data_IF_198122057342
#
_entry.id   IF_198122057342
#
_cell.length_a   1.000
_cell.length_b   1.000
_cell.length_c   1.000
_cell.angle_alpha   90.00
_cell.angle_beta   90.00
_cell.angle_gamma   90.00
#
_symmetry.space_group_name_H-M   'P 1'
#
loop_
_entity.id
_entity.type
_entity.pdbx_description
1 polymer ?
#
# COMPACT_ATOMS: atom_id res chain seq x y z
N UNK A 1 -58.24 33.87 32.78
CA UNK A 1 -57.61 34.03 33.48
C UNK A 1 -57.59 33.07 35.07
N UNK A 2 -56.73 32.62 35.58
CA UNK A 2 -55.03 32.81 35.18
C UNK A 2 -54.86 31.13 34.75
N UNK A 3 -54.09 30.86 33.99
CA UNK A 3 -52.18 31.70 33.41
C UNK A 3 -51.68 30.91 34.06
N UNK A 4 -51.42 29.40 34.22
CA UNK A 4 -49.86 28.59 34.76
C UNK A 4 -48.58 28.49 33.50
N UNK A 5 -47.68 29.65 33.88
CA UNK A 5 -46.68 29.43 33.73
C UNK A 5 -46.22 28.21 33.59
N UNK A 6 -45.64 27.19 32.32
CA UNK A 6 -44.77 26.35 32.43
C UNK A 6 -43.73 27.09 32.18
N UNK A 7 -42.72 26.69 33.08
CA UNK A 7 -40.95 26.88 32.39
C UNK A 7 -40.87 25.37 31.55
N UNK A 8 -40.51 25.49 30.83
CA UNK A 8 -39.65 24.41 30.22
C UNK A 8 -37.60 24.08 30.74
N UNK A 9 -37.36 23.66 31.80
CA UNK A 9 -35.65 23.18 31.46
C UNK A 9 -35.74 22.76 30.49
N UNK A 10 -34.47 23.12 29.54
CA UNK A 10 -34.08 22.04 28.79
C UNK A 10 -32.38 21.02 29.25
N UNK A 11 -32.94 20.14 28.47
CA UNK A 11 -31.81 19.05 29.21
C UNK A 11 -30.45 19.24 29.50
N UNK A 12 -30.05 20.58 28.74
CA UNK A 12 -28.48 20.76 28.60
C UNK A 12 -28.18 21.57 30.25
N UNK A 13 -29.23 21.81 31.24
CA UNK A 13 -28.86 22.52 32.44
C UNK A 13 -28.83 21.27 33.13
N UNK A 14 -28.92 20.15 33.27
CA UNK A 14 -28.76 19.17 34.53
C UNK A 14 -27.99 18.28 34.58
N UNK A 15 -27.01 18.42 33.58
CA UNK A 15 -25.47 18.06 33.52
C UNK A 15 -24.30 18.76 34.01
N UNK A 16 -24.66 20.27 33.80
CA UNK A 16 -23.68 21.74 34.65
C UNK A 16 -23.78 21.11 36.45
N UNK A 17 -24.23 20.36 37.43
CA UNK A 17 -24.43 20.25 38.42
C UNK A 17 -23.93 19.12 39.34
N UNK A 18 -23.36 18.22 38.28
CA UNK A 18 -23.33 16.84 38.86
C UNK A 18 -21.49 16.88 38.83
N UNK A 19 -20.97 17.91 38.06
CA UNK A 19 -19.26 17.70 38.06
C UNK A 19 -19.00 18.24 39.39
N UNK A 20 -19.31 19.55 40.09
CA UNK A 20 -18.50 20.23 41.01
C UNK A 20 -18.87 19.28 42.29
N UNK A 21 -18.91 18.43 42.81
CA UNK A 21 -19.02 17.93 43.90
C UNK A 21 -17.97 16.45 44.39
N UNK A 22 -17.40 15.47 43.25
CA UNK A 22 -16.74 14.68 43.29
C UNK A 22 -15.37 14.39 42.70
N UNK A 23 -14.49 15.58 43.35
CA UNK A 23 -13.44 15.52 43.24
C UNK A 23 -12.28 16.35 44.54
N UNK A 24 -12.64 16.20 45.75
CA UNK A 24 -12.53 16.91 46.75
C UNK A 24 -12.17 15.71 47.91
N UNK A 25 -11.30 14.75 47.53
CA UNK A 25 -10.30 14.34 48.30
C UNK A 25 -9.04 13.56 47.47
N UNK A 26 -8.19 14.05 47.32
CA UNK A 26 -6.77 13.11 46.69
C UNK A 26 -5.30 14.34 46.43
N UNK A 27 -5.53 15.37 48.13
CA UNK A 27 -4.20 15.88 48.31
C UNK A 27 -4.22 15.81 49.77
N UNK A 28 -3.33 14.08 49.83
CA UNK A 28 -2.83 14.07 50.91
C UNK A 28 -1.42 13.84 50.78
N UNK A 29 -0.63 15.41 51.03
CA UNK A 29 0.90 15.58 51.23
C UNK A 29 1.58 14.77 52.36
N UNK A 30 2.31 14.16 51.60
CA UNK A 30 3.56 13.23 52.35
C UNK A 30 4.83 13.81 52.24
N UNK A 31 5.66 14.58 53.18
CA UNK A 31 6.99 14.77 52.85
C UNK A 31 7.88 13.95 52.62
N UNK A 32 9.00 14.43 51.84
CA UNK A 32 10.18 13.98 51.72
C UNK A 32 11.17 14.62 50.64
N UNK A 33 12.15 14.99 51.94
CA UNK A 33 13.31 16.00 51.57
C UNK A 33 14.35 15.28 50.35
N UNK A 34 14.49 16.01 49.64
CA UNK A 34 16.55 15.65 48.66
C UNK A 34 16.76 16.81 48.68
N UNK A 35 17.62 16.76 48.78
CA UNK A 35 19.28 17.61 48.97
C UNK A 35 19.41 18.21 47.57
N UNK A 36 20.47 19.63 47.79
CA UNK A 36 21.10 20.25 47.04
C UNK A 36 21.74 19.47 45.80
N UNK A 37 22.18 19.86 44.15
CA UNK A 37 23.24 20.63 44.01
C UNK A 37 22.80 21.29 42.88
N UNK A 38 23.61 22.57 42.78
CA UNK A 38 22.73 23.58 41.92
C UNK A 38 23.97 23.95 40.32
N UNK A 39 24.28 23.74 39.55
CA UNK A 39 24.47 23.95 38.19
C UNK A 39 23.86 24.41 37.23
N UNK A 40 22.82 25.27 37.80
CA UNK A 40 21.95 25.66 36.95
C UNK A 40 22.58 27.12 35.95
N UNK A 41 22.74 27.50 34.38
CA UNK A 41 23.12 28.24 33.52
C UNK A 41 22.61 29.52 34.21
N UNK A 42 22.98 30.81 33.98
CA UNK A 42 21.97 31.56 34.16
C UNK A 42 21.10 32.32 33.14
N UNK A 43 19.75 32.41 33.54
CA UNK A 43 18.73 32.70 32.53
C UNK A 43 18.73 33.43 31.08
N UNK A 44 19.79 33.95 31.62
CA UNK A 44 20.23 35.37 30.29
C UNK A 44 21.24 34.37 28.79
N UNK A 45 21.68 32.76 29.86
CA UNK A 45 22.16 32.49 28.10
C UNK A 45 21.31 31.56 28.01
N UNK A 46 19.99 31.27 28.26
CA UNK A 46 19.14 29.82 27.80
C UNK A 46 18.56 30.83 27.09
N UNK A 47 18.20 32.17 26.91
CA UNK A 47 17.12 32.87 26.11
C UNK A 47 18.21 33.08 25.03
N UNK A 48 19.07 33.46 25.21
CA UNK A 48 19.93 33.86 23.71
C UNK A 48 20.35 32.55 22.69
N UNK A 49 20.70 31.33 23.86
CA UNK A 49 20.72 29.78 22.95
C UNK A 49 19.42 29.78 22.06
N UNK A 50 18.39 29.82 22.55
CA UNK A 50 16.94 30.11 22.23
C UNK A 50 16.51 30.93 21.21
N UNK A 51 17.12 31.98 21.11
CA UNK A 51 16.86 33.36 19.95
C UNK A 51 17.78 32.74 19.17
N UNK A 52 18.78 32.39 19.16
CA UNK A 52 20.26 31.85 17.75
C UNK A 52 19.71 30.77 17.44
N UNK A 53 19.05 29.90 17.86
CA UNK A 53 18.39 28.44 17.28
C UNK A 53 17.02 28.63 16.78
N UNK A 54 16.10 29.41 17.14
CA UNK A 54 15.08 30.11 16.72
C UNK A 54 15.62 30.77 14.94
N UNK A 55 16.23 31.45 15.15
CA UNK A 55 16.72 32.19 14.08
C UNK A 55 17.84 31.48 12.92
N UNK A 56 18.78 30.82 13.67
CA UNK A 56 19.10 29.55 12.61
C UNK A 56 18.10 28.66 11.64
N UNK A 57 16.53 28.49 12.29
CA UNK A 57 15.61 27.41 12.12
C UNK A 57 15.25 28.50 10.98
N UNK A 58 14.88 29.51 10.89
CA UNK A 58 14.00 30.63 10.06
C UNK A 58 15.12 30.96 8.71
N UNK A 59 16.11 31.40 9.25
CA UNK A 59 17.38 31.16 8.09
C UNK A 59 17.35 30.01 6.97
N UNK A 60 17.32 28.72 7.85
CA UNK A 60 17.31 27.38 7.40
C UNK A 60 15.84 27.22 6.62
N UNK A 61 14.62 27.55 7.22
CA UNK A 61 13.46 27.79 6.43
C UNK A 61 13.44 28.67 5.05
N UNK A 62 13.90 29.97 4.97
CA UNK A 62 14.01 30.78 3.57
C UNK A 62 14.82 30.39 3.18
N UNK A 63 15.86 29.27 3.11
CA UNK A 63 16.60 28.90 1.95
C UNK A 63 16.02 27.74 1.60
N UNK A 64 15.21 27.26 2.29
CA UNK A 64 14.25 25.73 1.56
C UNK A 64 13.25 26.60 0.79
N UNK A 65 12.36 27.43 1.43
CA UNK A 65 11.47 27.89 0.63
C UNK A 65 11.88 28.58 -0.57
N UNK A 66 13.20 29.48 -0.75
CA UNK A 66 13.82 30.17 -1.84
C UNK A 66 14.65 28.92 -2.90
N UNK A 67 14.62 27.67 -2.25
CA UNK A 67 14.91 26.94 -3.16
C UNK A 67 13.46 26.25 -3.96
N UNK A 68 12.75 25.96 -3.21
CA UNK A 68 11.42 25.52 -4.42
C UNK A 68 10.80 26.58 -4.94
N UNK A 69 11.22 27.96 -5.11
CA UNK A 69 10.07 28.94 -6.16
C UNK A 69 11.03 29.03 -6.90
N UNK A 70 12.63 27.98 -7.20
CA UNK A 70 13.14 28.46 -8.42
C UNK A 70 12.70 26.90 -9.28
N UNK A 71 11.94 26.08 -8.88
CA UNK A 71 11.57 25.24 -9.93
C UNK A 71 10.13 25.09 -10.20
N UNK A 72 10.09 25.78 -11.32
CA UNK A 72 9.09 25.64 -12.27
C UNK A 72 9.68 25.63 -13.43
N UNK A 73 9.09 23.88 -13.81
CA UNK A 73 9.55 23.11 -15.12
C UNK A 73 10.60 22.88 -15.44
N UNK A 74 10.72 22.01 -14.68
CA UNK A 74 11.61 20.73 -15.17
C UNK A 74 11.48 19.39 -15.18
N UNK A 75 11.53 18.54 -15.95
CA UNK A 75 11.20 16.68 -15.46
C UNK A 75 11.19 15.95 -14.27
N UNK A 76 9.94 15.47 -13.73
CA UNK A 76 10.58 14.97 -13.03
C UNK A 76 10.96 13.71 -13.06
N UNK A 77 12.23 13.44 -13.46
CA UNK A 77 12.94 11.96 -13.01
C UNK A 77 13.45 12.12 -11.21
N UNK A 78 13.02 11.12 -10.41
CA UNK A 78 13.03 10.60 -9.48
C UNK A 78 14.77 10.14 -9.25
N UNK A 79 15.64 10.47 -9.18
CA UNK A 79 17.02 10.04 -8.78
C UNK A 79 17.34 9.64 -7.15
N UNK A 80 16.42 8.55 -6.84
CA UNK A 80 16.09 8.15 -5.42
C UNK A 80 17.29 6.48 -6.15
N UNK A 81 18.18 6.89 -6.08
CA UNK A 81 19.47 5.63 -6.33
C UNK A 81 19.97 4.79 -4.79
N UNK A 82 18.53 3.87 -4.52
CA UNK A 82 19.15 2.70 -3.31
C UNK A 82 19.38 1.64 -4.42
N UNK A 83 20.98 1.74 -4.13
CA UNK A 83 21.92 0.72 -4.72
C UNK A 83 22.00 -0.01 -3.67
N UNK A 84 20.91 -0.89 -3.30
CA UNK A 84 21.46 -2.66 -2.33
C UNK A 84 21.95 -3.36 -3.74
N UNK A 85 23.26 -3.13 -3.99
CA UNK A 85 24.10 -4.39 -4.25
C UNK A 85 23.43 -5.93 -3.94
N UNK A 86 22.37 -6.04 -4.01
CA UNK A 86 22.43 -7.93 -3.92
C UNK A 86 23.24 -8.08 -4.70
N UNK A 87 24.13 -8.66 -4.39
CA UNK A 87 25.05 -9.65 -5.23
C UNK A 87 24.78 -10.81 -5.89
N UNK A 88 23.78 -11.15 -5.92
CA UNK A 88 22.96 -12.55 -6.26
C UNK A 88 24.07 -12.81 -7.66
N UNK A 89 24.89 -13.89 -7.27
CA UNK A 89 25.84 -13.87 -8.81
C UNK A 89 25.17 -14.23 -10.32
N UNK A 90 25.20 -13.54 -10.97
CA UNK A 90 24.55 -13.46 -12.43
C UNK A 90 24.70 -14.76 -13.27
N UNK A 91 23.44 -16.30 -12.62
CA UNK A 91 23.50 -17.12 -12.98
C UNK A 91 22.10 -17.14 -13.48
N UNK A 92 21.61 -17.15 -14.40
CA UNK A 92 20.03 -18.13 -14.57
C UNK A 92 20.31 -19.22 -13.78
N UNK A 93 19.84 -19.25 -12.18
CA UNK A 93 19.45 -20.43 -11.18
C UNK A 93 18.64 -21.00 -11.75
N UNK A 94 18.79 -22.07 -12.23
CA UNK A 94 17.73 -23.07 -12.74
C UNK A 94 16.83 -22.99 -11.30
N UNK A 95 17.50 -23.66 -10.39
CA UNK A 95 16.80 -23.83 -9.00
C UNK A 95 15.91 -22.97 -8.36
N UNK A 96 16.04 -21.54 -8.59
CA UNK A 96 15.39 -20.31 -7.99
C UNK A 96 14.35 -20.27 -9.14
N UNK A 97 14.07 -20.32 -10.01
CA UNK A 97 13.33 -20.42 -11.41
C UNK A 97 12.51 -21.45 -11.41
N UNK A 98 12.83 -22.35 -11.26
CA UNK A 98 11.96 -24.18 -10.55
C UNK A 98 11.27 -23.68 -9.28
N UNK A 99 11.77 -23.02 -8.50
CA UNK A 99 11.00 -22.68 -7.06
C UNK A 99 10.15 -21.55 -6.90
N UNK A 100 10.40 -20.71 -8.07
CA UNK A 100 9.41 -19.85 -8.74
C UNK A 100 7.97 -20.37 -9.27
N UNK A 101 8.18 -20.61 -10.25
CA UNK A 101 7.58 -22.01 -10.96
C UNK A 101 6.30 -22.73 -10.12
N UNK A 102 7.30 -23.14 -9.07
CA UNK A 102 6.50 -24.49 -8.15
C UNK A 102 5.30 -23.45 -7.55
N UNK A 103 5.95 -22.12 -6.71
CA UNK A 103 5.37 -21.16 -6.43
C UNK A 103 4.08 -20.80 -6.88
N UNK A 104 4.25 -20.56 -7.97
CA UNK A 104 3.21 -19.42 -8.66
C UNK A 104 2.19 -20.71 -9.59
N UNK A 105 2.43 -21.95 -9.50
CA UNK A 105 1.72 -23.14 -9.62
C UNK A 105 0.37 -23.38 -8.23
N UNK A 106 1.46 -23.53 -7.38
CA UNK A 106 0.77 -23.42 -5.97
C UNK A 106 0.18 -22.64 -5.93
N UNK A 107 -0.09 -21.03 -6.15
CA UNK A 107 -0.40 -19.99 -5.88
C UNK A 107 -1.86 -20.00 -6.50
N UNK A 108 -1.35 -20.42 -8.14
CA UNK A 108 -2.43 -20.70 -9.58
C UNK A 108 -3.57 -21.33 -8.84
N UNK A 109 -3.24 -22.60 -8.33
CA UNK A 109 -3.92 -24.02 -8.11
C UNK A 109 -5.30 -23.22 -6.84
N UNK A 110 -4.33 -22.58 -5.78
CA UNK A 110 -5.15 -21.74 -4.43
C UNK A 110 -5.94 -21.37 -5.14
N UNK A 111 -6.02 -20.41 -5.93
CA UNK A 111 -6.87 -19.50 -6.52
C UNK A 111 -8.31 -19.50 -7.10
N UNK A 112 -7.86 -21.18 -7.56
CA UNK A 112 -8.97 -22.08 -8.01
C UNK A 112 -10.07 -22.31 -7.33
N UNK A 113 -9.49 -22.95 -5.88
CA UNK A 113 -10.38 -23.27 -4.59
C UNK A 113 -11.08 -22.44 -3.90
N UNK A 114 -12.61 -22.65 -3.85
CA UNK A 114 -13.31 -22.49 -3.05
C UNK A 114 -12.91 -22.04 -1.78
N UNK A 115 -13.02 -20.85 -0.88
CA UNK A 115 -13.02 -20.38 0.79
C UNK A 115 -12.95 -21.71 1.49
N UNK A 116 -13.53 -22.71 1.62
CA UNK A 116 -14.22 -23.97 2.31
C UNK A 116 -13.25 -24.85 2.22
N UNK A 117 -12.40 -25.00 0.33
CA UNK A 117 -11.50 -26.22 0.30
C UNK A 117 -9.75 -25.28 1.14
N UNK A 118 -9.45 -24.06 0.41
CA UNK A 118 -8.23 -23.26 1.51
C UNK A 118 -8.50 -23.13 2.50
N UNK A 119 -9.70 -23.32 3.18
CA UNK A 119 -9.61 -23.35 4.82
C UNK A 119 -9.56 -25.15 5.24
N UNK A 120 -9.56 -25.81 4.95
CA UNK A 120 -9.41 -27.05 4.65
C UNK A 120 -8.34 -27.43 4.82
N UNK A 121 -7.80 -27.23 3.86
CA UNK A 121 -5.96 -27.47 3.49
C UNK A 121 -5.23 -26.60 4.11
N UNK A 122 -5.68 -25.80 4.99
CA UNK A 122 -5.44 -25.02 5.60
C UNK A 122 -5.36 -25.43 7.20
N UNK A 123 -5.14 -26.38 7.52
CA UNK A 123 -6.00 -27.00 8.75
C UNK A 123 -7.19 -26.57 9.22
N UNK A 124 -7.93 -26.02 8.86
CA UNK A 124 -9.39 -25.68 9.57
C UNK A 124 -9.39 -23.96 9.39
N UNK A 125 -8.32 -23.46 9.23
CA UNK A 125 -8.08 -22.21 9.40
C UNK A 125 -7.99 -21.30 8.03
N UNK A 126 -8.79 -20.18 8.43
CA UNK A 126 -9.63 -19.66 7.08
C UNK A 126 -7.72 -18.73 6.66
N UNK A 127 -7.79 -18.99 5.27
CA UNK A 127 -6.67 -17.80 5.00
C UNK A 127 -7.22 -16.13 4.49
N UNK A 128 -8.69 -16.12 4.56
CA UNK A 128 -8.69 -14.39 4.41
C UNK A 128 -8.26 -13.77 5.86
N UNK A 129 -8.28 -12.70 4.88
CA UNK A 129 -7.54 -11.67 6.10
C UNK A 129 -8.87 -11.31 6.68
N UNK A 130 -8.17 -11.23 8.21
CA UNK A 130 -8.93 -10.82 9.50
C UNK A 130 -8.87 -9.20 9.53
N UNK A 131 -9.19 -8.19 8.38
CA UNK A 131 -9.38 -7.34 8.20
C UNK A 131 -10.21 -6.91 7.01
N UNK A 132 -11.49 -6.60 7.40
CA UNK A 132 -12.28 -6.79 6.02
C UNK A 132 -13.17 -5.67 5.81
N UNK A 133 -13.31 -4.49 7.06
CA UNK A 133 -13.45 -3.17 6.79
C UNK A 133 -12.73 -1.96 7.44
N UNK A 134 -12.86 -1.48 5.48
CA UNK A 134 -12.21 -0.42 5.45
C UNK A 134 -11.92 0.90 6.68
N UNK A 135 -12.98 1.02 7.42
CA UNK A 135 -12.44 1.64 8.60
C UNK A 135 -11.51 1.50 9.43
N UNK A 136 -11.39 0.49 9.26
CA UNK A 136 -9.92 -0.49 10.67
C UNK A 136 -8.55 0.05 10.13
N UNK A 137 -8.24 0.71 8.69
CA UNK A 137 -6.85 1.30 7.87
C UNK A 137 -6.62 2.26 9.15
N UNK A 138 -7.49 3.04 9.82
CA UNK A 138 -7.20 4.06 10.59
C UNK A 138 -6.56 3.52 12.00
N UNK A 139 -7.13 2.21 12.31
CA UNK A 139 -6.79 2.07 13.78
C UNK A 139 -5.67 1.06 14.05
N UNK A 140 -5.48 0.72 12.25
CA UNK A 140 -3.99 0.05 11.99
C UNK A 140 -3.00 0.32 11.88
N UNK A 141 -3.18 1.89 11.84
CA UNK A 141 -1.84 3.05 11.89
C UNK A 141 -1.84 3.48 10.55
N UNK A 142 -2.86 3.50 9.57
CA UNK A 142 -2.92 3.42 8.12
C UNK A 142 -3.64 5.46 7.74
N UNK A 143 -2.69 6.23 7.32
CA UNK A 143 -3.11 7.48 7.01
C UNK A 143 -3.88 7.50 5.20
N UNK A 144 -4.95 7.39 4.99
CA UNK A 144 -5.56 7.09 3.45
C UNK A 144 -5.60 8.71 3.18
N UNK A 145 -5.39 9.19 2.16
CA UNK A 145 -5.71 9.93 1.37
C UNK A 145 -6.08 9.66 -0.32
N UNK A 146 -7.47 9.91 -0.66
CA UNK A 146 -8.18 9.39 -1.12
C UNK A 146 -8.03 11.12 -2.57
N UNK A 147 -7.52 10.74 -3.41
CA UNK A 147 -7.37 11.80 -4.50
C UNK A 147 -7.96 11.66 -5.54
N UNK A 148 -8.79 12.72 -6.70
CA UNK A 148 -9.41 12.53 -7.72
C UNK A 148 -7.67 12.42 -8.42
N UNK A 149 -7.38 11.64 -9.60
CA UNK A 149 -6.30 11.64 -10.33
C UNK A 149 -6.80 12.81 -11.74
N UNK A 150 -5.53 13.88 -11.74
CA UNK A 150 -6.12 14.29 -12.79
C UNK A 150 -4.29 15.30 -13.21
N UNK A 151 -4.00 16.09 -13.80
CA UNK A 151 -3.25 15.98 -14.71
C UNK A 151 -1.87 16.95 -13.25
N UNK A 152 -2.22 17.08 -12.10
CA UNK A 152 -1.75 17.81 -11.04
C UNK A 152 -1.32 16.49 -10.23
N UNK A 153 -2.33 15.70 -9.92
CA UNK A 153 -1.98 14.69 -8.67
C UNK A 153 -2.36 13.36 -9.39
N UNK A 154 -1.63 12.96 -10.61
CA UNK A 154 -1.67 11.38 -11.37
C UNK A 154 -0.74 10.16 -10.39
N UNK A 155 -0.53 9.29 -11.34
CA UNK A 155 0.02 7.71 -10.85
C UNK A 155 1.83 8.50 -11.20
N UNK A 156 2.52 8.24 -10.41
CA UNK A 156 3.99 8.47 -10.37
C UNK A 156 4.49 7.90 -11.98
N UNK A 157 4.02 6.66 -12.21
CA UNK A 157 4.51 6.48 -13.57
C UNK A 157 3.65 6.77 -14.43
N UNK A 158 2.47 7.82 -14.49
CA UNK A 158 2.02 8.05 -15.80
C UNK A 158 2.47 7.92 -17.42
N UNK A 159 3.73 8.19 -17.29
CA UNK A 159 3.91 7.67 -18.82
C UNK A 159 3.78 6.37 -19.20
N UNK A 160 4.00 5.84 -17.93
CA UNK A 160 4.28 4.22 -18.33
C UNK A 160 3.05 3.50 -18.68
N UNK A 161 1.74 4.58 -18.10
CA UNK A 161 0.56 3.76 -18.23
C UNK A 161 -0.12 4.79 -19.30
N UNK A 162 0.05 5.12 -19.97
CA UNK A 162 -1.06 6.29 -21.28
C UNK A 162 -1.43 4.77 -21.61
N UNK A 163 -0.71 4.08 -22.51
CA UNK A 163 -1.23 3.29 -23.70
C UNK A 163 -1.77 2.02 -23.20
N UNK A 164 -1.52 1.30 -22.26
CA UNK A 164 -2.28 0.25 -21.20
C UNK A 164 -3.86 0.96 -20.70
N UNK A 165 -3.76 2.39 -20.34
CA UNK A 165 -5.11 2.63 -19.64
C UNK A 165 -5.96 2.76 -20.73
N UNK A 166 -5.32 3.59 -21.59
CA UNK A 166 -6.37 3.86 -23.00
C UNK A 166 -6.75 2.15 -23.66
N UNK A 167 -6.30 1.31 -23.72
CA UNK A 167 -6.17 0.18 -24.26
C UNK A 167 -7.63 -0.37 -23.00
N UNK A 168 -7.46 0.22 -22.22
CA UNK A 168 -8.75 -0.87 -21.23
C UNK A 168 -9.79 0.28 -21.26
N UNK A 169 -9.93 1.48 -22.35
CA UNK A 169 -11.02 2.49 -21.40
C UNK A 169 -11.04 2.95 -20.31
N UNK A 170 -9.86 3.39 -19.52
CA UNK A 170 -9.40 3.60 -18.25
C UNK A 170 -8.81 4.78 -18.56
N UNK A 171 -8.77 5.71 -19.38
CA UNK A 171 -8.37 6.40 -19.89
C UNK A 171 -7.79 7.63 -18.77
N UNK A 172 -7.18 8.17 -17.22
CA UNK A 172 -7.27 8.45 -16.32
C UNK A 172 -7.52 10.36 -16.69
N UNK A 173 -7.18 10.61 -18.02
CA UNK A 173 -6.49 12.24 -18.51
C UNK A 173 -8.03 12.53 -19.44
N UNK A 174 -9.01 11.47 -19.95
CA UNK A 174 -10.20 12.30 -20.84
C UNK A 174 -10.92 11.54 -20.50
N UNK A 175 -11.36 10.98 -19.10
CA UNK A 175 -12.96 10.68 -18.80
C UNK A 175 -13.62 11.61 -18.03
N UNK A 176 -14.98 11.57 -18.28
CA UNK A 176 -16.14 12.76 -18.23
C UNK A 176 -16.75 12.11 -16.83
N UNK A 177 -16.11 11.45 -15.66
CA UNK A 177 -16.62 10.82 -14.89
C UNK A 177 -17.32 9.68 -15.21
N UNK A 178 -16.99 8.53 -13.97
CA UNK A 178 -16.26 9.11 -12.72
C UNK A 178 -14.84 8.82 -13.00
N UNK A 179 -13.96 9.56 -12.40
CA UNK A 179 -12.65 9.52 -12.39
C UNK A 179 -11.67 8.78 -12.27
N UNK A 180 -10.88 8.10 -12.49
CA UNK A 180 -10.15 6.94 -11.49
C UNK A 180 -9.25 7.88 -10.45
N UNK A 181 -9.32 7.24 -8.89
CA UNK A 181 -9.05 7.72 -8.11
C UNK A 181 -7.53 7.47 -7.47
N UNK A 182 -7.09 8.14 -7.02
CA UNK A 182 -5.38 8.08 -6.81
C UNK A 182 -5.41 7.75 -5.29
N UNK A 183 -5.20 7.04 -4.81
CA UNK A 183 -5.49 6.30 -3.03
C UNK A 183 -3.57 6.22 -2.38
N UNK A 184 -3.05 6.98 -1.83
CA UNK A 184 -1.80 7.02 -1.06
C UNK A 184 -2.23 6.93 0.28
N UNK A 185 -1.87 5.95 0.67
CA UNK A 185 -1.61 5.56 2.14
C UNK A 185 -0.10 5.43 2.65
N UNK A 186 0.50 6.39 3.81
CA UNK A 186 1.71 5.81 4.74
C UNK A 186 1.40 4.99 5.78
N UNK A 187 2.10 4.15 6.49
CA UNK A 187 1.76 3.36 7.06
C UNK A 187 2.92 3.84 8.12
N UNK A 188 2.03 3.99 9.50
CA UNK A 188 2.45 3.98 10.96
C UNK A 188 2.33 2.77 11.78
N UNK A 189 3.15 2.77 12.91
CA UNK A 189 2.96 1.61 13.80
C UNK A 189 1.81 1.27 14.20
N UNK A 190 1.54 -0.05 14.66
CA UNK A 190 0.10 0.28 15.79
C UNK A 190 0.00 1.03 17.11
N UNK A 191 -0.34 2.39 17.28
CA UNK A 191 -0.53 3.39 17.50
C UNK A 191 0.11 4.71 16.51
N UNK A 192 -0.66 5.91 17.43
CA UNK A 192 -0.54 7.17 16.52
C UNK A 192 0.37 7.48 16.39
N UNK A 193 1.36 6.94 15.50
CA UNK A 193 2.81 8.46 15.55
C UNK A 193 2.33 9.58 14.95
N UNK A 194 2.54 10.59 15.52
CA UNK A 194 2.19 11.98 15.08
C UNK A 194 3.03 11.92 14.17
N UNK A 195 2.82 12.83 12.47
CA UNK A 195 3.27 13.32 11.82
C UNK A 195 2.17 14.43 11.63
N UNK A 196 2.18 15.53 11.70
CA UNK A 196 1.53 16.96 11.49
C UNK A 196 1.74 17.46 10.22
N UNK A 197 0.28 17.77 9.55
CA UNK A 197 0.11 19.23 9.98
C UNK A 197 -1.40 19.63 8.83
N UNK A 198 -2.35 19.86 9.49
CA UNK A 198 -3.51 20.64 9.42
C UNK A 198 -4.89 20.91 10.12
N UNK A 199 -4.64 20.65 11.01
CA UNK A 199 -6.08 20.50 11.92
C UNK A 199 -5.72 20.15 13.83
N UNK A 200 -5.46 21.42 14.49
CA UNK A 200 -5.09 21.36 15.80
C UNK A 200 -6.01 20.99 16.61
N UNK A 201 -7.25 20.92 16.44
CA UNK A 201 -8.30 20.67 17.16
C UNK A 201 -9.11 19.45 17.32
N UNK A 202 -8.95 18.47 16.56
CA UNK A 202 -9.38 16.79 16.87
C UNK A 202 -8.10 16.30 17.06
N UNK A 203 -8.20 16.17 18.48
CA UNK A 203 -6.86 14.90 18.80
C UNK A 203 -6.90 14.81 20.12
N UNK A 204 -7.76 12.98 20.16
CA UNK A 204 -7.78 12.36 21.79
C UNK A 204 -7.36 10.89 21.83
N UNK A 205 -6.17 11.15 22.10
CA UNK A 205 -6.31 9.28 23.05
C UNK A 205 -5.13 8.66 22.28
N UNK A 206 -3.75 8.68 22.42
CA UNK A 206 -2.84 7.38 22.59
C UNK A 206 -1.23 8.25 23.07
N UNK A 207 -0.97 7.12 24.31
CA UNK A 207 0.13 7.74 25.00
C UNK A 207 1.22 6.77 24.54
N UNK A 208 1.44 6.47 23.22
CA UNK A 208 2.40 5.38 22.81
C UNK A 208 2.98 6.15 22.30
N UNK A 209 4.37 6.88 21.41
CA UNK A 209 4.82 7.08 20.64
C UNK A 209 5.26 5.69 20.31
N UNK A 210 4.80 5.32 18.88
CA UNK A 210 5.35 4.31 18.17
C UNK A 210 6.46 4.77 16.96
N UNK A 211 6.98 4.02 16.45
CA UNK A 211 7.92 4.67 15.28
C UNK A 211 7.23 4.98 14.12
N UNK A 212 6.86 4.82 13.19
CA UNK A 212 6.03 4.99 11.61
C UNK A 212 7.04 3.89 11.19
N UNK A 213 6.50 2.91 10.17
CA UNK A 213 7.54 2.50 9.67
C UNK A 213 8.13 2.73 8.44
N UNK A 214 7.08 4.41 7.78
CA UNK A 214 7.67 4.75 6.43
C UNK A 214 7.13 4.04 5.32
N UNK A 215 6.66 2.32 5.27
CA UNK A 215 5.85 2.18 4.40
C UNK A 215 4.52 3.16 3.87
N UNK A 216 4.41 2.82 2.12
CA UNK A 216 3.66 3.83 1.50
C UNK A 216 3.16 3.33 -0.03
N UNK A 217 1.91 2.92 0.36
CA UNK A 217 1.20 2.21 -0.77
C UNK A 217 0.26 3.25 -1.64
N UNK A 218 0.89 3.41 -2.93
CA UNK A 218 -0.29 4.46 -3.72
C UNK A 218 -0.72 3.48 -4.99
N UNK A 219 -1.98 4.12 -5.10
CA UNK A 219 -2.84 3.01 -6.15
C UNK A 219 -3.65 4.05 -6.43
N UNK A 220 -3.63 4.00 -8.04
CA UNK A 220 -4.78 4.06 -8.98
C UNK A 220 -5.77 3.05 -8.91
N UNK A 221 -7.43 3.55 -8.64
CA UNK A 221 -8.43 2.64 -8.83
C UNK A 221 -9.51 3.15 -9.72
N UNK A 222 -9.63 2.48 -10.77
CA UNK A 222 -10.74 2.59 -11.34
C UNK A 222 -12.33 1.48 -11.23
N UNK A 223 -13.20 1.78 -10.76
CA UNK A 223 -13.77 0.71 -10.83
C UNK A 223 -15.10 0.28 -12.16
N UNK A 224 -14.85 0.73 -12.99
CA UNK A 224 -15.47 0.56 -14.19
C UNK A 224 -14.57 0.73 -15.14
N UNK A 225 -13.41 -0.01 -15.92
CA UNK A 225 -13.50 -1.52 -16.16
C UNK A 225 -12.95 -2.57 -14.54
N UNK A 226 -12.84 -1.72 -13.48
CA UNK A 226 -12.29 -2.65 -12.59
C UNK A 226 -11.34 -2.72 -12.87
N UNK A 227 -10.18 -1.88 -12.64
CA UNK A 227 -8.55 -1.64 -12.79
C UNK A 227 -8.00 -1.22 -10.90
N UNK A 228 -7.06 -1.71 -10.91
CA UNK A 228 -6.29 -1.34 -10.08
C UNK A 228 -4.89 -1.46 -10.55
N UNK A 229 -4.25 -0.03 -10.20
CA UNK A 229 -2.56 0.30 -10.98
C UNK A 229 -1.80 0.32 -9.68
N UNK A 230 -0.94 -0.55 -8.90
CA UNK A 230 -0.17 -0.57 -8.10
C UNK A 230 1.33 0.28 -8.49
N UNK A 231 0.93 1.32 -8.06
CA UNK A 231 2.14 2.66 -8.81
C UNK A 231 3.66 2.51 -7.58
N UNK A 232 3.30 3.42 -6.91
CA UNK A 232 4.37 3.25 -5.64
C UNK A 232 4.12 2.46 -4.46
N UNK A 233 4.87 1.23 -4.34
CA UNK A 233 4.76 0.01 -3.28
C UNK A 233 5.69 0.04 -2.69
N UNK A 234 6.24 0.40 -1.29
CA UNK A 234 7.20 0.73 -0.19
C UNK A 234 6.24 -0.01 0.94
N UNK A 235 6.75 -1.73 1.39
CA UNK A 235 6.66 -2.50 2.21
C UNK A 235 7.50 -2.26 3.78
N UNK A 236 6.62 -2.65 4.73
CA UNK A 236 7.08 -2.60 6.03
C UNK A 236 8.92 -3.16 6.43
N UNK A 237 8.68 -4.49 5.45
CA UNK A 237 9.71 -5.70 5.37
C UNK A 237 10.62 -4.85 4.38
N UNK A 238 10.69 -4.30 2.98
CA UNK A 238 11.29 -3.61 2.38
C UNK A 238 12.52 -2.65 3.28
N UNK A 239 11.78 -2.00 4.21
CA UNK A 239 12.35 -0.85 4.92
C UNK A 239 13.10 -1.51 6.42
N UNK A 240 12.90 -2.75 6.79
CA UNK A 240 13.68 -3.78 7.45
C UNK A 240 12.50 -3.89 8.78
N UNK A 241 11.74 -3.69 9.04
CA UNK A 241 10.69 -3.56 10.03
C UNK A 241 10.29 -5.02 10.38
N UNK A 242 10.34 -5.34 11.72
CA UNK A 242 9.55 -6.68 11.96
C UNK A 242 8.74 -7.13 12.25
N UNK A 243 7.78 -7.69 11.21
CA UNK A 243 6.77 -8.25 11.28
C UNK A 243 5.89 -8.68 12.69
N UNK A 244 6.79 -9.13 13.41
CA UNK A 244 6.28 -10.33 14.83
C UNK A 244 6.97 -9.24 15.81
N UNK A 245 6.76 -7.57 15.79
CA UNK A 245 6.92 -6.54 17.04
C UNK A 245 5.71 -6.61 17.39
N UNK A 246 5.58 -6.32 18.73
CA UNK A 246 4.35 -6.36 19.49
C UNK A 246 3.46 -5.02 19.20
N UNK A 247 3.94 -3.91 17.96
CA UNK A 247 3.67 -3.08 17.55
C UNK A 247 3.54 -3.10 16.45
N UNK A 248 3.73 -4.18 15.64
CA UNK A 248 3.63 -4.39 13.96
C UNK A 248 1.64 -4.53 13.60
N UNK A 249 1.58 -3.57 12.99
CA UNK A 249 0.54 -3.96 12.40
C UNK A 249 0.21 -4.77 11.70
N UNK A 250 -1.22 -5.31 11.75
CA UNK A 250 -1.82 -6.59 11.10
C UNK A 250 -2.00 -5.99 9.61
N UNK A 251 -2.20 -4.88 8.85
CA UNK A 251 -1.96 -5.29 7.24
C UNK A 251 -0.53 -5.04 7.19
N UNK A 252 0.02 -6.01 6.99
CA UNK A 252 1.47 -5.87 6.77
C UNK A 252 2.05 -6.57 5.28
N UNK A 253 0.53 -6.44 4.23
CA UNK A 253 0.93 -7.01 2.94
C UNK A 253 0.23 -6.07 2.28
N UNK A 254 0.67 -5.95 0.91
CA UNK A 254 0.09 -4.72 -0.16
C UNK A 254 -1.40 -5.49 -0.41
N UNK A 255 -1.67 -6.63 -0.64
CA UNK A 255 -2.39 -7.45 -0.69
C UNK A 255 -3.54 -7.23 -0.05
N UNK A 256 -3.15 -7.17 1.00
CA UNK A 256 -4.70 -6.47 2.75
C UNK A 256 -4.91 -5.17 2.29
N UNK A 257 -3.92 -4.22 2.30
CA UNK A 257 -3.86 -3.01 2.35
C UNK A 257 -5.23 -2.61 1.19
N UNK A 258 -4.63 -2.92 -0.23
CA UNK A 258 -5.23 -2.67 -1.71
C UNK A 258 -6.28 -3.31 -1.87
N UNK A 259 -6.59 -4.40 -1.42
CA UNK A 259 -8.21 -5.11 -1.18
C UNK A 259 -9.18 -3.95 -0.31
N UNK A 260 -8.42 -3.54 0.77
CA UNK A 260 -9.64 -2.28 1.55
C UNK A 260 -9.79 -1.21 0.67
N UNK A 261 -8.25 -0.72 0.13
CA UNK A 261 -8.64 0.53 -0.99
C UNK A 261 -9.81 0.33 -1.57
N UNK A 262 -10.08 -0.74 -2.40
CA UNK A 262 -10.45 -1.25 -3.62
C UNK A 262 -11.73 -1.32 -3.54
N UNK A 263 -12.09 -1.90 -1.91
CA UNK A 263 -13.49 -1.50 -0.93
C UNK A 263 -14.13 -0.48 -0.69
N UNK A 264 -13.05 0.25 -0.30
CA UNK A 264 -13.37 1.45 0.19
C UNK A 264 -13.81 2.47 -0.96
N UNK A 265 -13.06 2.76 -1.95
CA UNK A 265 -13.58 3.44 -3.16
C UNK A 265 -14.53 2.93 -4.18
N UNK A 266 -14.69 1.41 -4.51
CA UNK A 266 -15.51 1.11 -5.35
C UNK A 266 -17.31 0.38 -4.42
N UNK A 267 -17.11 0.22 -3.24
CA UNK A 267 -17.91 -0.32 -2.27
C UNK A 267 -18.18 -1.50 -2.33
N UNK A 268 -18.52 -2.46 -1.36
CA UNK A 268 -18.72 -3.35 -0.79
C UNK A 268 -19.35 -5.03 -2.46
N UNK A 269 -20.05 -3.76 -3.45
CA UNK A 269 -21.10 -4.90 -3.69
C UNK A 269 -20.36 -4.98 -5.30
N UNK A 270 -19.19 -3.75 -5.52
CA UNK A 270 -18.20 -3.61 -6.94
C UNK A 270 -17.13 -4.20 -6.74
N UNK A 271 -16.57 -4.77 -5.42
CA UNK A 271 -15.54 -5.29 -5.26
C UNK A 271 -14.86 -6.54 -6.27
N UNK A 272 -16.30 -7.04 -6.92
CA UNK A 272 -15.79 -8.34 -7.70
C UNK A 272 -15.75 -7.88 -9.13
N UNK A 273 -16.16 -7.04 -9.19
CA UNK A 273 -15.77 -6.25 -10.99
C UNK A 273 -14.03 -5.63 -11.08
N UNK A 274 -13.25 -6.43 -10.04
CA UNK A 274 -11.90 -6.41 -10.28
C UNK A 274 -11.86 -7.39 -11.24
N UNK A 275 -10.89 -6.87 -12.45
CA UNK A 275 -10.73 -7.89 -13.90
C UNK A 275 -8.77 -7.39 -14.09
N UNK A 276 -8.84 -5.88 -13.64
CA UNK A 276 -7.11 -5.82 -14.30
C UNK A 276 -6.77 -5.08 -12.72
N UNK A 277 -5.10 -5.76 -13.22
CA UNK A 277 -4.33 -5.14 -12.27
C UNK A 277 -2.79 -5.29 -13.03
N UNK A 278 -2.68 -3.50 -13.08
CA UNK A 278 -1.33 -3.40 -13.12
C UNK A 278 0.25 -3.17 -12.04
N UNK A 279 1.17 -3.86 -12.45
CA UNK A 279 2.62 -3.46 -11.39
C UNK A 279 3.09 -2.55 -12.58
N UNK A 280 3.21 -0.89 -11.68
CA UNK A 280 3.77 -0.16 -12.28
C UNK A 280 5.30 -0.08 -11.93
N UNK A 281 6.40 0.42 -13.06
CA UNK A 281 7.20 0.48 -12.20
C UNK A 281 8.12 -0.13 -11.14
N UNK A 282 8.30 -0.63 -12.07
CA UNK A 282 9.35 -2.37 -10.78
C UNK A 282 10.42 -2.37 -11.09
N UNK A 283 11.16 -1.82 -9.96
CA UNK A 283 12.23 -2.03 -9.20
C UNK A 283 12.88 -3.49 -8.09
N UNK A 284 12.01 -3.94 -8.00
CA UNK A 284 11.60 -5.35 -7.15
C UNK A 284 12.87 -6.28 -8.06
N UNK A 285 14.33 -6.09 -7.20
CA UNK A 285 15.60 -7.07 -8.26
C UNK A 285 14.57 -8.91 -8.74
N UNK A 286 14.14 -9.42 -7.39
CA UNK A 286 13.23 -10.67 -7.17
C UNK A 286 12.47 -10.97 -8.56
N UNK A 287 11.90 -9.76 -8.83
CA UNK A 287 10.44 -9.89 -9.89
C UNK A 287 11.42 -9.67 -10.97
N UNK A 288 12.11 -8.67 -10.93
CA UNK A 288 12.93 -8.50 -12.81
C UNK A 288 13.53 -9.84 -12.92
N UNK A 289 14.44 -10.32 -12.25
CA UNK A 289 14.95 -11.33 -12.22
C UNK A 289 13.94 -12.43 -13.13
N UNK A 290 12.90 -13.03 -12.57
CA UNK A 290 12.07 -13.79 -12.70
C UNK A 290 11.45 -13.23 -14.43
N UNK A 291 11.26 -11.90 -14.46
CA UNK A 291 10.76 -11.79 -15.93
C UNK A 291 12.08 -12.28 -16.59
N UNK A 292 13.21 -11.41 -16.58
CA UNK A 292 14.09 -11.93 -17.52
C UNK A 292 14.53 -13.46 -17.87
N UNK A 293 14.16 -14.36 -16.71
CA UNK A 293 14.60 -15.66 -17.02
C UNK A 293 12.94 -16.39 -17.85
N UNK A 294 11.50 -15.93 -17.41
CA UNK A 294 10.83 -16.40 -17.58
C UNK A 294 10.27 -15.94 -19.43
N UNK A 295 11.24 -14.97 -20.00
CA UNK A 295 10.99 -14.06 -21.51
C UNK A 295 12.10 -15.26 -22.14
N UNK A 296 13.47 -15.07 -21.50
CA UNK A 296 14.33 -15.98 -22.12
C UNK A 296 13.84 -18.00 -22.16
N UNK A 297 12.97 -18.32 -21.34
CA UNK A 297 12.29 -19.59 -21.19
C UNK A 297 11.43 -19.34 -22.41
N UNK A 298 10.73 -18.31 -22.89
CA UNK A 298 9.58 -18.28 -23.89
C UNK A 298 10.54 -17.53 -24.95
N UNK A 299 11.96 -18.21 -25.31
CA UNK A 299 12.46 -17.45 -26.57
C UNK A 299 12.75 -15.79 -26.95
N UNK A 300 12.15 -15.09 -25.88
CA UNK A 300 12.14 -14.19 -26.20
C UNK A 300 13.71 -13.48 -25.17
N UNK A 301 13.91 -12.15 -26.60
CA UNK A 301 15.48 -11.52 -25.83
C UNK A 301 15.59 -10.23 -25.26
N UNK A 302 14.26 -9.77 -25.45
CA UNK A 302 14.15 -8.64 -24.89
C UNK A 302 12.46 -7.91 -23.85
N UNK A 303 12.13 -7.01 -23.23
CA UNK A 303 10.86 -6.67 -22.68
C UNK A 303 10.84 -5.99 -23.73
N UNK A 304 9.41 -5.56 -24.59
CA UNK A 304 9.22 -5.12 -25.63
C UNK A 304 8.70 -3.43 -25.02
N UNK A 305 8.05 -2.61 -25.66
CA UNK A 305 7.40 -1.62 -25.67
C UNK A 305 6.29 -1.81 -25.53
N UNK A 306 5.32 -1.04 -25.07
CA UNK A 306 3.82 -1.09 -25.10
C UNK A 306 3.26 -2.15 -26.39
N UNK A 307 3.46 -1.72 -27.51
CA UNK A 307 3.07 -1.69 -29.07
C UNK A 307 3.33 -2.98 -29.22
N UNK A 308 4.37 -3.84 -28.64
CA UNK A 308 5.03 -4.90 -28.90
C UNK A 308 4.79 -5.77 -27.87
N UNK A 309 3.56 -5.44 -27.03
CA UNK A 309 3.96 -5.94 -25.39
C UNK A 309 3.76 -7.79 -25.43
N UNK A 310 4.37 -8.18 -24.58
CA UNK A 310 4.79 -10.22 -24.49
C UNK A 310 3.48 -10.46 -23.54
N UNK A 311 1.99 -11.29 -23.69
CA UNK A 311 1.27 -11.84 -22.97
C UNK A 311 1.99 -13.41 -22.69
N UNK A 312 1.37 -13.61 -21.90
CA UNK A 312 1.91 -14.99 -21.27
C UNK A 312 0.33 -15.85 -20.54
N UNK A 313 0.26 -16.95 -21.06
CA UNK A 313 -0.46 -17.42 -20.23
C UNK A 313 -0.34 -18.85 -19.28
N UNK A 314 -1.53 -18.96 -18.67
CA UNK A 314 -1.29 -20.35 -17.43
C UNK A 314 -0.80 -21.52 -18.04
N UNK A 315 -0.53 -21.63 -19.17
CA UNK A 315 -0.22 -22.97 -19.96
C UNK A 315 1.62 -23.40 -19.40
N UNK A 316 2.20 -21.96 -19.42
CA UNK A 316 3.79 -22.52 -19.61
C UNK A 316 4.40 -22.11 -18.20
N UNK A 317 5.95 -22.27 -17.86
CA UNK A 317 6.05 -22.27 -16.81
C UNK A 317 7.04 -20.65 -16.46
N UNK A 318 6.64 -19.84 -17.78
CA UNK A 318 6.63 -18.37 -17.93
C UNK A 318 6.16 -17.97 -16.94
N UNK A 319 4.84 -17.94 -17.35
CA UNK A 319 3.57 -17.31 -16.16
C UNK A 319 3.90 -17.52 -14.99
N UNK A 320 4.11 -18.91 -15.02
CA UNK A 320 3.99 -19.47 -12.82
C UNK A 320 4.96 -19.14 -12.78
N UNK A 321 6.64 -18.89 -13.13
CA UNK A 321 7.57 -17.80 -12.61
C UNK A 321 7.04 -16.07 -11.96
N UNK A 322 6.64 -15.65 -12.99
CA UNK A 322 6.29 -14.59 -12.72
C UNK A 322 5.41 -14.14 -11.68
N UNK A 323 4.29 -15.02 -12.06
CA UNK A 323 3.07 -15.20 -10.64
C UNK A 323 4.16 -15.70 -9.32
N UNK A 324 4.71 -16.33 -9.74
CA UNK A 324 5.50 -16.82 -8.28
C UNK A 324 6.65 -15.84 -7.59
N UNK A 325 6.77 -14.40 -8.86
CA UNK A 325 7.46 -13.75 -8.31
C UNK A 325 7.19 -12.61 -7.03
N UNK A 326 8.12 -11.65 -6.31
CA UNK A 326 7.08 -10.92 -5.17
C UNK A 326 5.81 -10.33 -5.71
N UNK A 327 6.24 -9.53 -6.93
CA UNK A 327 5.04 -8.71 -7.24
C UNK A 327 3.93 -9.57 -8.13
N UNK A 328 4.05 -10.49 -8.26
CA UNK A 328 2.69 -11.03 -8.99
C UNK A 328 2.69 -12.33 -7.41
N UNK A 329 3.37 -12.50 -6.82
CA UNK A 329 2.68 -13.51 -5.23
C UNK A 329 1.64 -12.78 -4.84
N UNK A 330 2.08 -10.92 -4.72
CA UNK A 330 1.20 -10.28 -4.10
C UNK A 330 -0.43 -10.38 -4.71
N UNK A 331 -0.64 -10.32 -5.80
CA UNK A 331 -2.11 -10.58 -6.85
C UNK A 331 -2.56 -11.88 -6.09
N UNK A 332 -1.27 -12.88 -6.13
CA UNK A 332 -2.21 -13.80 -5.41
C UNK A 332 -2.81 -14.23 -4.12
N UNK A 333 -1.63 -13.62 -3.29
CA UNK A 333 -2.25 -13.45 -1.88
C UNK A 333 -3.88 -12.28 -1.88
N UNK A 334 -3.75 -11.32 -2.63
CA UNK A 334 -5.10 -10.59 -2.91
C UNK A 334 -6.07 -11.64 -3.20
N UNK A 335 -5.90 -12.50 -4.24
CA UNK A 335 -7.11 -13.08 -4.77
C UNK A 335 -7.19 -14.63 -4.24
N UNK A 336 -6.43 -14.63 -3.29
CA UNK A 336 -6.70 -16.09 -2.25
C UNK A 336 -7.13 -15.61 -1.03
N UNK A 337 -6.89 -14.50 -0.57
CA UNK A 337 -7.05 -14.18 0.95
C UNK A 337 -8.04 -13.09 0.88
N UNK A 338 -8.81 -12.83 -0.05
CA UNK A 338 -9.98 -11.87 -0.12
C UNK A 338 -11.16 -12.35 -1.06
N UNK A 339 -11.41 -13.92 -0.95
CA UNK A 339 -12.32 -14.66 -1.76
C UNK A 339 -13.46 -14.66 -1.45
N UNK A 340 -14.05 -14.18 -0.19
CA UNK A 340 -14.86 -14.30 0.36
C UNK A 340 -16.42 -13.98 -0.86
N UNK A 341 -17.33 -14.74 -0.84
CA UNK A 341 -18.35 -14.59 -2.17
C UNK A 341 -19.45 -13.33 -1.75
N UNK A 342 -19.56 -12.83 -0.64
CA UNK A 342 -20.34 -12.17 -0.38
C UNK A 342 -19.99 -10.14 -0.24
N UNK A 343 -18.74 -10.43 1.00
CA UNK A 343 -17.96 -9.28 0.80
C UNK A 343 -16.70 -9.00 -0.01
N UNK A 344 -16.52 -9.35 -0.87
CA UNK A 344 -14.67 -10.08 -1.35
C UNK A 344 -14.47 -10.12 -2.14
N UNK A 345 -13.82 -10.30 -3.27
CA UNK A 345 -13.54 -10.37 -4.67
C UNK A 345 -14.20 -11.37 -5.27
N UNK A 346 -14.93 -12.69 -4.79
CA UNK A 346 -15.18 -13.87 -5.29
C UNK A 346 -13.90 -14.95 -5.73
N UNK A 347 -14.38 -15.79 -6.15
CA UNK A 347 -13.62 -16.90 -6.49
C UNK A 347 -12.61 -16.41 -8.05
N UNK A 348 -11.48 -15.51 -8.28
CA UNK A 348 -10.74 -15.31 -9.66
C UNK A 348 -9.33 -15.96 -9.30
N UNK A 349 -9.16 -15.95 -10.65
CA UNK A 349 -7.76 -16.69 -10.85
C UNK A 349 -7.02 -15.26 -11.65
N UNK A 350 -5.82 -15.37 -12.07
CA UNK A 350 -5.25 -14.73 -13.25
C UNK A 350 -5.41 -15.72 -14.49
N UNK A 351 -5.91 -14.41 -15.52
CA UNK A 351 -6.10 -15.30 -16.96
C UNK A 351 -4.64 -15.19 -18.04
N UNK A 352 -4.26 -14.11 -17.68
CA UNK A 352 -3.35 -13.72 -18.38
C UNK A 352 -1.90 -12.65 -17.64
N UNK A 353 -0.48 -12.48 -18.14
CA UNK A 353 0.32 -11.61 -18.01
C UNK A 353 0.75 -11.05 -18.89
N UNK A 354 0.56 -9.95 -19.43
CA UNK A 354 1.26 -8.61 -20.19
C UNK A 354 2.20 -8.17 -19.79
N UNK A 355 3.02 -8.01 -20.30
CA UNK A 355 4.59 -7.50 -19.90
C UNK A 355 5.41 -6.82 -20.70
N UNK A 356 5.95 -5.55 -20.28
CA UNK A 356 6.24 -4.66 -21.10
C UNK A 356 6.88 -3.46 -20.73
N UNK A 357 8.09 -2.87 -21.66
CA UNK A 357 8.64 -1.77 -20.80
C UNK A 357 8.46 -0.38 -21.07
N UNK A 358 8.46 0.70 -20.92
CA UNK A 358 8.62 2.23 -21.22
C UNK A 358 10.01 2.94 -21.65
N UNK A 359 9.79 3.95 -22.60
CA UNK A 359 11.05 4.87 -22.70
C UNK A 359 11.35 4.42 -24.25
N UNK A 360 12.42 4.67 -24.66
CA UNK A 360 12.49 4.99 -25.80
C UNK A 360 12.99 3.46 -26.92
N UNK A 361 13.47 2.24 -25.72
CA UNK A 361 13.95 0.80 -26.48
C UNK A 361 13.39 -0.32 -25.30
N UNK A 362 12.76 -0.93 -26.38
CA UNK A 362 12.75 -2.53 -25.58
C UNK A 362 14.51 -2.69 -24.53
N UNK A 363 14.03 -3.27 -23.47
CA UNK A 363 14.87 -3.35 -22.52
C UNK A 363 15.84 -5.33 -23.05
N UNK A 364 16.91 -5.19 -23.35
CA UNK A 364 17.62 -6.53 -23.25
C UNK A 364 17.09 -7.08 -22.39
N UNK A 365 16.93 -8.87 -22.40
CA UNK A 365 17.08 -10.12 -21.67
C UNK A 365 18.55 -10.85 -21.70
N UNK A 366 18.84 -10.36 -22.70
CA UNK A 366 20.27 -11.56 -23.04
C UNK A 366 21.34 -11.59 -21.45
N UNK A 367 21.15 -10.12 -21.11
CA UNK A 367 22.49 -9.72 -19.96
C UNK A 367 21.66 -10.54 -19.10
N UNK A 368 23.05 -11.49 -17.77
CA UNK A 368 22.76 -11.72 -16.70
C UNK A 368 22.82 -10.91 -15.69
N UNK A 369 22.88 -9.52 -16.16
CA UNK A 369 23.06 -8.52 -14.81
C UNK A 369 21.79 -8.04 -14.98
N UNK A 370 22.09 -7.76 -13.34
CA UNK A 370 20.45 -7.13 -12.70
C UNK A 370 20.53 -5.70 -13.58
N UNK A 371 21.40 -4.82 -13.61
CA UNK A 371 21.85 -3.55 -13.89
C UNK A 371 21.50 -2.99 -14.99
N UNK A 372 21.18 -4.25 -16.26
CA UNK A 372 20.42 -3.59 -17.46
C UNK A 372 18.97 -3.18 -17.80
N UNK A 373 18.23 -3.26 -16.08
CA UNK A 373 16.97 -2.46 -15.81
C UNK A 373 17.30 -1.14 -15.93
N UNK A 374 17.02 -0.01 -16.69
CA UNK A 374 16.88 0.88 -16.24
C UNK A 374 15.78 1.17 -15.04
N UNK A 375 16.05 2.05 -13.79
CA UNK A 375 15.45 1.94 -12.73
C UNK A 375 14.06 2.14 -13.31
N UNK A 376 13.03 1.35 -12.44
CA UNK A 376 11.67 1.61 -12.71
C UNK A 376 11.01 1.48 -14.31
N UNK A 377 11.62 0.73 -15.24
CA UNK A 377 10.94 0.87 -16.51
C UNK A 377 9.83 -0.51 -17.00
N UNK A 378 9.95 -1.39 -15.91
CA UNK A 378 9.50 -2.56 -16.06
C UNK A 378 8.05 -2.35 -15.32
N UNK A 379 7.24 -2.98 -16.28
CA UNK A 379 5.62 -3.04 -15.98
C UNK A 379 5.01 -4.90 -16.55
N UNK A 380 3.83 -5.06 -15.27
CA UNK A 380 3.10 -5.73 -15.96
C UNK A 380 1.15 -5.80 -15.58
N UNK A 381 0.88 -6.26 -16.23
CA UNK A 381 -0.64 -6.26 -16.46
C UNK A 381 -1.10 -7.91 -16.29
N UNK A 382 -2.32 -8.16 -15.07
CA UNK A 382 -3.01 -9.27 -14.72
C UNK A 382 -4.46 -9.34 -15.31
N UNK A 383 -4.69 -9.64 -15.69
CA UNK A 383 -6.01 -9.82 -16.61
C UNK A 383 -6.86 -11.10 -15.64
N UNK A 384 -7.72 -10.79 -14.78
CA UNK A 384 -8.45 -11.40 -14.04
C UNK A 384 -9.69 -11.92 -14.40
N UNK A 385 -10.25 -13.07 -14.02
CA UNK A 385 -10.95 -13.68 -14.70
C UNK A 385 -11.88 -14.32 -13.49
N UNK A 386 -13.46 -14.57 -13.65
CA UNK A 386 -14.06 -15.25 -12.05
C UNK A 386 -13.58 -17.08 -12.35
N UNK A 387 -14.00 -17.67 -11.18
CA UNK A 387 -13.33 -19.28 -11.65
C UNK A 387 -15.25 -20.28 -11.59
N UNK A 388 -15.29 -20.09 -12.83
CA UNK A 388 -16.83 -20.82 -13.29
C UNK A 388 -17.25 -22.11 -11.98
N UNK A 389 -16.10 -22.64 -11.59
CA UNK A 389 -16.23 -24.05 -11.08
C UNK A 389 -15.27 -23.72 -9.94
N UNK A 390 -15.28 -23.66 -9.12
CA UNK A 390 -14.14 -23.27 -7.89
C UNK A 390 -14.06 -25.24 -7.36
N UNK A 391 -13.09 -25.22 -7.24
CA UNK A 391 -12.25 -26.98 -6.58
C UNK A 391 -13.18 -26.65 -5.14
N UNK A 392 -14.29 -27.73 -4.78
CA UNK A 392 -14.57 -27.77 -4.04
C UNK A 392 -14.30 -28.82 -2.79
N UNK A 393 -14.50 -28.55 -1.37
CA UNK A 393 -14.33 -29.96 -0.55
C UNK A 393 -14.96 -31.19 -1.09
N UNK A 394 -13.82 -32.37 -0.90
CA UNK A 394 -14.79 -33.67 -1.31
C UNK A 394 -16.16 -33.84 -0.36
N UNK A 395 -17.34 -34.67 -1.05
CA UNK A 395 -18.39 -34.85 -0.28
C UNK A 395 -17.87 -35.92 0.29
N UNK A 396 -18.36 -36.01 1.78
CA UNK A 396 -17.28 -37.23 2.73
C UNK A 396 -17.48 -38.65 2.15
N UNK A 397 -16.73 -39.68 2.35
CA UNK A 397 -16.66 -41.06 2.07
C UNK A 397 -17.69 -41.74 2.28
N UNK A 398 -18.89 -42.34 2.48
CA UNK A 398 -20.02 -42.66 2.95
C UNK A 398 -18.81 -44.31 3.29
#
# INVERSE_FOLDING_TARGET
MPSLFGIVISKSLMLLFVYTILLAPLLGLTSAEVSHNAAALPIDQLVSQAAQTAQTKVDNFTQAMTSLVHHHHSRRHNNDHHNHAFNISTRADPALYAARVLKGRQLYCTMQDSLALTTQKNGGVSQEALIYDPANLYTEGFRTYVLKADDQEGPVFGEALDEPLNFLGSDVWEADEPMPVLVREAHTAKGFSQIDTLDHELWHDSSRLVEPTGAEWETLINCDPGLLVADRNVSPASLGFNKNADDATRIWSWSDAVFLYYKRVCGASAVKNLEWIIRAGIVNIDTNIMVKMALRASGHSAVPLWGDRITLHPTDDPFFAILGSKNGAGIGFLLNQHKDVVTGLGVKKVNSITIWTYGEEALDVSSTTTDDYPDHTLCLLFEIVPVASPNQVPPPTI
#
